data_IF_265952448216
#
_entry.id   IF_265952448216
#
_cell.length_a   1.000
_cell.length_b   1.000
_cell.length_c   1.000
_cell.angle_alpha   90.00
_cell.angle_beta   90.00
_cell.angle_gamma   90.00
#
_symmetry.space_group_name_H-M   'P 1'
#
loop_
_entity.id
_entity.type
_entity.pdbx_description
1 polymer ?
#
# COMPACT_ATOMS: atom_id res chain seq x y z
N UNK A 1 -5.95 21.15 -1.26
CA UNK A 1 -5.07 20.00 -1.59
C UNK A 1 -4.22 19.39 -0.43
N UNK A 2 -4.56 18.17 -0.11
CA UNK A 2 -4.23 17.67 0.92
C UNK A 2 -2.57 16.81 0.76
N UNK A 3 -1.99 16.76 2.13
CA UNK A 3 -0.68 16.22 1.85
C UNK A 3 -0.40 15.06 1.06
N UNK A 4 -1.71 14.03 0.87
CA UNK A 4 -1.50 12.99 -0.04
C UNK A 4 -1.42 13.43 -1.47
N UNK A 5 -2.45 14.39 -1.60
CA UNK A 5 -2.14 15.09 -2.63
C UNK A 5 -0.73 15.52 -3.67
N UNK A 6 -0.26 16.63 -2.51
CA UNK A 6 1.15 16.70 -3.00
C UNK A 6 2.05 15.76 -3.02
N UNK A 7 2.10 14.65 -2.20
CA UNK A 7 2.84 13.03 -2.05
C UNK A 7 2.26 12.68 -3.34
N UNK A 8 1.19 11.94 -3.88
CA UNK A 8 1.07 11.72 -5.25
C UNK A 8 1.80 12.50 -6.52
N UNK A 9 1.56 13.82 -6.54
CA UNK A 9 2.35 14.93 -7.18
C UNK A 9 4.16 14.78 -7.21
N UNK A 10 4.44 14.47 -5.64
CA UNK A 10 5.99 14.04 -5.87
C UNK A 10 6.41 12.83 -6.50
N UNK A 11 5.74 11.88 -6.62
CA UNK A 11 5.65 10.50 -6.62
C UNK A 11 5.78 10.42 -8.21
N UNK A 12 5.14 11.67 -8.78
CA UNK A 12 4.80 11.84 -10.40
C UNK A 12 6.47 12.63 -10.99
N UNK A 13 7.01 13.00 -9.94
CA UNK A 13 8.02 14.35 -10.30
C UNK A 13 9.61 13.69 -10.22
N UNK A 14 9.78 13.05 -9.14
CA UNK A 14 10.94 12.65 -9.01
C UNK A 14 11.26 11.57 -9.12
N UNK A 15 12.29 10.98 -10.16
CA UNK A 15 13.11 9.85 -10.68
C UNK A 15 13.82 9.35 -9.45
N UNK A 16 13.46 9.52 -8.37
CA UNK A 16 14.14 9.18 -7.46
C UNK A 16 14.05 7.32 -7.12
N UNK A 17 14.99 6.94 -6.64
CA UNK A 17 14.73 5.63 -6.12
C UNK A 17 14.27 5.62 -4.61
N UNK A 18 13.82 6.05 -4.15
CA UNK A 18 12.89 6.15 -2.95
C UNK A 18 11.56 4.99 -3.17
N UNK A 19 12.03 4.02 -2.34
CA UNK A 19 11.27 2.89 -2.15
C UNK A 19 9.99 3.48 -1.33
N UNK A 20 8.94 3.43 -1.76
CA UNK A 20 7.62 3.49 -0.44
C UNK A 20 6.86 2.89 -0.63
N UNK A 21 7.07 2.77 0.77
CA UNK A 21 6.34 1.03 1.44
C UNK A 21 4.82 1.47 1.56
N UNK A 22 4.47 0.54 0.78
CA UNK A 22 3.17 -0.05 0.95
C UNK A 22 2.38 -0.40 1.57
N UNK A 23 0.74 0.36 2.14
CA UNK A 23 0.37 -0.70 3.35
C UNK A 23 -0.66 -1.35 2.27
N UNK A 24 -0.72 -2.35 3.06
CA UNK A 24 -2.19 -3.33 2.86
C UNK A 24 -3.57 -3.39 3.56
N UNK A 25 -3.14 -3.26 4.74
CA UNK A 25 -4.23 -2.97 5.65
C UNK A 25 -3.85 -2.34 6.95
N UNK A 26 -5.10 -1.00 7.15
CA UNK A 26 -5.28 -0.67 8.43
C UNK A 26 -5.94 -1.41 9.46
N UNK A 27 -5.85 -1.49 10.67
CA UNK A 27 -6.41 -1.78 11.58
C UNK A 27 -6.52 -0.53 12.97
N UNK A 28 -7.42 0.21 13.09
CA UNK A 28 -7.43 1.30 13.72
C UNK A 28 -7.93 0.65 15.41
N UNK A 29 -7.81 1.14 16.58
CA UNK A 29 -7.39 0.74 17.67
C UNK A 29 -7.72 1.58 18.74
N UNK A 30 -8.05 1.58 19.91
CA UNK A 30 -8.40 2.52 21.16
C UNK A 30 -7.91 3.53 21.52
N UNK A 31 -8.34 4.99 21.73
CA UNK A 31 -7.73 6.19 21.31
C UNK A 31 -7.58 6.71 20.08
N UNK A 32 -6.53 6.86 19.84
CA UNK A 32 -5.88 7.63 17.69
C UNK A 32 -5.00 6.64 17.40
N UNK A 33 -4.28 5.90 18.16
CA UNK A 33 -4.32 3.98 18.00
C UNK A 33 -4.23 3.56 16.38
N UNK A 34 -3.35 2.85 15.71
CA UNK A 34 -3.90 2.02 14.70
C UNK A 34 -2.69 1.26 14.50
N UNK A 35 -2.83 -0.06 14.44
CA UNK A 35 -1.73 -1.05 13.24
C UNK A 35 -2.26 -0.62 11.50
N UNK A 36 -0.52 -0.75 11.03
CA UNK A 36 -1.06 -0.73 9.59
C UNK A 36 0.09 -2.12 9.35
N UNK A 37 -0.40 -2.83 8.46
CA UNK A 37 0.43 -4.05 7.66
C UNK A 37 0.88 -3.52 6.54
N UNK A 38 2.25 -3.83 6.15
CA UNK A 38 2.87 -3.08 5.07
C UNK A 38 3.19 -4.21 4.24
N UNK A 39 3.33 -3.94 3.21
CA UNK A 39 3.62 -4.96 1.88
C UNK A 39 4.77 -5.79 2.29
N UNK A 40 6.01 -5.42 3.01
CA UNK A 40 6.98 -6.15 3.52
C UNK A 40 6.55 -7.43 4.80
N UNK A 41 5.20 -7.28 5.21
CA UNK A 41 4.78 -7.89 6.23
C UNK A 41 5.12 -7.56 7.59
N UNK A 42 5.63 -6.35 7.88
CA UNK A 42 5.60 -5.50 9.01
C UNK A 42 4.31 -5.44 9.44
N UNK A 43 4.08 -5.16 10.74
CA UNK A 43 2.66 -4.80 11.40
C UNK A 43 3.61 -3.37 11.73
N UNK A 44 2.94 -2.02 11.72
CA UNK A 44 3.09 -0.88 12.51
C UNK A 44 2.24 -0.48 13.71
N UNK A 45 2.82 -0.03 14.89
CA UNK A 45 1.90 0.45 15.51
C UNK A 45 2.21 1.81 15.46
N UNK A 46 1.29 2.97 14.96
CA UNK A 46 1.45 4.17 15.32
C UNK A 46 0.56 5.16 16.09
N UNK A 47 0.40 6.05 16.84
CA UNK A 47 -0.54 6.58 17.43
C UNK A 47 -0.36 8.69 16.99
N UNK A 48 -1.58 8.63 16.34
CA UNK A 48 -1.94 9.77 15.44
C UNK A 48 -1.49 11.13 17.16
N UNK A 49 -1.76 10.43 18.09
CA UNK A 49 -1.14 12.24 19.37
C UNK A 49 -0.03 12.44 19.24
N UNK A 50 1.02 11.25 18.47
CA UNK A 50 2.40 11.96 18.14
C UNK A 50 2.29 13.44 17.07
N UNK A 51 1.60 13.84 16.46
CA UNK A 51 1.15 14.26 15.16
C UNK A 51 0.50 15.61 15.99
N UNK A 52 -0.11 15.62 17.23
CA UNK A 52 -1.46 16.56 17.54
C UNK A 52 -0.59 18.31 17.96
N UNK A 53 0.22 18.34 18.41
CA UNK A 53 1.18 19.58 18.79
C UNK A 53 1.68 19.79 17.39
N UNK A 54 2.16 19.44 16.52
CA UNK A 54 2.30 19.83 15.12
C UNK A 54 1.44 19.55 14.25
N UNK A 55 0.84 19.81 14.39
CA UNK A 55 -0.82 19.44 13.45
C UNK A 55 -2.18 19.61 14.34
N UNK A 56 -2.03 20.85 14.69
CA UNK A 56 -3.30 20.42 16.10
C UNK A 56 -4.91 20.11 15.10
N UNK A 57 -5.13 20.86 13.90
CA UNK A 57 -6.32 19.77 12.69
C UNK A 57 -6.52 18.59 13.46
N UNK A 58 -5.53 17.80 13.78
CA UNK A 58 -5.75 16.55 13.93
C UNK A 58 -6.41 15.82 15.03
N UNK A 59 -6.31 16.80 15.97
CA UNK A 59 -7.37 16.90 16.93
C UNK A 59 -8.46 16.25 17.00
N UNK A 60 -9.08 16.49 16.14
CA UNK A 60 -10.58 16.14 15.52
C UNK A 60 -10.42 14.61 15.71
N UNK A 61 -9.54 13.71 15.69
CA UNK A 61 -9.34 12.25 15.55
C UNK A 61 -9.81 11.54 16.91
N UNK A 62 -9.63 12.66 18.26
CA UNK A 62 -10.14 12.08 19.61
C UNK A 62 -11.91 12.12 19.34
N UNK A 63 -12.34 12.53 18.66
CA UNK A 63 -13.60 11.86 18.73
C UNK A 63 -13.38 10.16 17.66
N UNK A 64 -13.52 9.57 18.32
CA UNK A 64 -13.16 8.24 18.10
C UNK A 64 -14.00 7.16 17.21
N UNK A 65 -15.46 7.72 17.14
CA UNK A 65 -16.40 7.30 15.82
C UNK A 65 -15.57 7.86 14.47
N UNK A 66 -15.38 9.54 14.91
CA UNK A 66 -14.85 9.90 13.33
C UNK A 66 -13.40 9.27 13.15
N UNK A 67 -12.32 8.96 14.52
CA UNK A 67 -11.05 8.13 13.83
C UNK A 67 -11.63 6.98 13.16
N UNK A 68 -12.22 6.05 13.73
CA UNK A 68 -12.85 4.39 12.77
C UNK A 68 -13.48 4.50 11.86
N UNK A 69 -13.55 5.99 11.13
CA UNK A 69 -14.14 6.23 9.32
C UNK A 69 -12.95 6.32 8.79
N UNK A 70 -11.84 6.22 9.25
CA UNK A 70 -10.64 6.70 8.46
C UNK A 70 -10.70 5.52 7.56
N UNK A 71 -9.99 5.53 6.57
CA UNK A 71 -9.79 4.82 5.18
C UNK A 71 -8.56 4.65 4.32
N UNK A 72 -8.32 3.50 4.32
CA UNK A 72 -7.02 3.19 3.12
C UNK A 72 -6.91 3.77 2.21
N UNK A 73 -6.47 4.60 1.52
CA UNK A 73 -6.93 5.30 -0.19
C UNK A 73 -5.09 4.71 -0.77
N UNK A 74 -5.98 3.87 -1.92
CA UNK A 74 -4.63 3.18 -2.27
C UNK A 74 -3.81 2.28 -1.44
N UNK A 75 -2.41 2.47 -1.60
CA UNK A 75 -1.26 1.77 -0.78
C UNK A 75 -0.53 2.92 0.16
N UNK A 76 -0.79 4.29 0.39
CA UNK A 76 -0.24 5.12 0.42
C UNK A 76 -0.39 6.17 1.06
N UNK A 77 -1.88 6.04 2.14
CA UNK A 77 -2.59 7.46 2.07
C UNK A 77 -3.68 6.58 3.35
N UNK A 78 -3.72 7.45 4.42
CA UNK A 78 -5.04 6.85 5.48
C UNK A 78 -5.88 8.55 5.45
N UNK A 79 -7.14 8.50 5.07
CA UNK A 79 -7.88 9.86 4.86
C UNK A 79 -8.94 9.39 5.84
N UNK A 80 -9.33 10.60 6.78
CA UNK A 80 -10.73 10.68 7.13
C UNK A 80 -11.59 11.71 6.75
N UNK A 81 -11.23 12.44 5.47
CA UNK A 81 -11.81 13.85 4.80
C UNK A 81 -10.79 14.35 4.07
N UNK A 82 -11.15 15.13 3.50
CA UNK A 82 -10.25 15.75 2.13
C UNK A 82 -9.68 16.53 2.57
N UNK A 83 -9.52 16.96 4.53
CA UNK A 83 -8.68 18.54 4.84
C UNK A 83 -7.57 17.28 5.99
N UNK A 84 -7.85 16.08 6.31
CA UNK A 84 -7.05 15.15 7.08
C UNK A 84 -7.06 14.06 6.55
N UNK A 85 -5.74 13.86 6.56
CA UNK A 85 -4.97 12.34 6.35
C UNK A 85 -3.96 12.50 6.82
N UNK A 86 -3.02 10.92 6.45
CA UNK A 86 -2.06 10.73 6.93
C UNK A 86 -1.14 9.89 5.79
N UNK A 87 0.09 10.42 5.20
CA UNK A 87 0.94 9.21 4.54
C UNK A 87 1.16 8.24 5.34
N UNK A 88 0.97 7.08 4.31
CA UNK A 88 1.46 5.50 5.32
C UNK A 88 3.30 5.50 5.25
N UNK A 89 4.15 6.33 4.58
CA UNK A 89 5.28 6.42 5.17
C UNK A 89 5.66 6.65 6.53
N UNK A 90 4.96 7.92 6.93
CA UNK A 90 5.47 8.13 7.89
C UNK A 90 5.41 7.12 9.00
N UNK A 91 4.01 6.11 9.08
CA UNK A 91 3.91 5.60 10.23
C UNK A 91 4.60 4.25 9.84
N UNK A 92 5.31 3.99 8.38
CA UNK A 92 6.25 3.14 8.44
C UNK A 92 7.67 3.44 8.63
N UNK A 93 7.91 4.21 8.75
CA UNK A 93 9.28 5.14 9.17
C UNK A 93 9.28 5.54 10.81
N UNK A 94 8.18 6.25 11.37
CA UNK A 94 7.87 6.51 12.94
C UNK A 94 7.26 5.37 13.59
N UNK A 95 6.24 4.92 13.07
CA UNK A 95 5.97 3.63 13.73
C UNK A 95 7.05 2.43 14.07
N UNK A 96 6.38 1.39 15.40
CA UNK A 96 7.15 1.06 15.95
C UNK A 96 6.42 -0.09 15.47
N UNK A 97 7.42 -1.62 15.04
CA UNK A 97 7.47 -2.95 14.23
C UNK A 97 6.74 -3.49 15.50
N UNK A 98 5.67 -4.11 15.50
CA UNK A 98 4.82 -5.02 16.50
C UNK A 98 4.97 -6.30 16.46
N UNK A 99 5.29 -6.27 15.24
CA UNK A 99 5.19 -8.17 14.47
C UNK A 99 5.39 -7.93 13.06
N UNK A 100 5.18 -9.33 12.40
CA UNK A 100 5.58 -9.79 11.22
C UNK A 100 4.84 -10.30 10.64
N UNK A 101 3.68 -10.49 9.69
CA UNK A 101 2.63 -11.36 9.19
C UNK A 101 2.89 -11.89 8.08
N UNK A 102 3.25 -13.01 7.31
CA UNK A 102 3.04 -13.64 6.15
C UNK A 102 1.70 -13.26 5.58
N UNK A 103 1.79 -12.33 4.35
CA UNK A 103 0.75 -12.45 3.50
C UNK A 103 0.73 -13.63 2.96
N UNK A 104 -0.81 -13.58 2.41
CA UNK A 104 -1.24 -14.62 1.48
C UNK A 104 -0.71 -14.19 0.13
N UNK A 105 -0.44 -15.39 -0.51
CA UNK A 105 0.65 -15.28 -1.79
C UNK A 105 -0.03 -14.13 -2.72
N UNK A 106 -1.99 -14.71 -2.81
CA UNK A 106 -2.87 -13.59 -3.82
C UNK A 106 -2.49 -12.33 -3.64
N UNK A 107 -2.04 -11.50 -2.03
CA UNK A 107 -1.80 -10.19 -1.67
C UNK A 107 -0.57 -9.95 -1.96
N UNK A 108 0.67 -10.67 -2.16
CA UNK A 108 2.06 -10.81 -2.19
C UNK A 108 1.98 -10.48 -3.89
N UNK A 109 1.60 -11.43 -4.50
CA UNK A 109 1.07 -10.90 -5.96
C UNK A 109 0.49 -9.97 -6.69
N UNK A 110 -0.81 -9.40 -6.34
CA UNK A 110 -1.39 -8.32 -6.29
C UNK A 110 -0.14 -7.03 -5.47
N UNK A 111 0.29 -7.25 -4.74
CA UNK A 111 1.03 -5.83 -4.82
C UNK A 111 2.80 -5.56 -5.49
N UNK A 112 2.97 -6.54 -6.14
CA UNK A 112 4.22 -6.97 -6.52
C UNK A 112 3.45 -6.57 -8.20
N UNK A 113 2.03 -6.92 -8.82
CA UNK A 113 1.86 -6.48 -10.41
C UNK A 113 1.23 -4.60 -10.09
N UNK A 114 0.64 -4.22 -8.87
CA UNK A 114 1.00 -2.86 -8.91
C UNK A 114 1.68 -1.84 -8.75
N UNK A 115 2.80 -2.63 -7.90
CA UNK A 115 3.78 -1.97 -8.06
C UNK A 115 4.97 -1.54 -8.93
N UNK A 116 4.81 -2.63 -10.18
CA UNK A 116 5.44 -2.95 -11.49
C UNK A 116 5.04 -2.23 -12.18
N UNK A 117 3.55 -2.43 -12.44
CA UNK A 117 3.04 -1.23 -13.08
C UNK A 117 2.82 0.00 -12.57
N UNK A 118 2.92 0.55 -11.84
CA UNK A 118 2.99 1.94 -11.73
C UNK A 118 4.14 2.63 -12.11
N UNK A 119 5.46 1.63 -11.42
CA UNK A 119 6.76 2.08 -12.19
C UNK A 119 6.63 2.08 -13.55
N UNK A 120 6.64 1.15 -14.26
CA UNK A 120 6.49 1.27 -15.64
C UNK A 120 5.37 2.34 -16.36
N UNK A 121 5.19 3.08 -15.48
CA UNK A 121 3.97 4.18 -15.79
C UNK A 121 2.92 4.02 -16.56
N UNK A 122 2.23 2.91 -16.74
CA UNK A 122 1.19 1.99 -17.68
C UNK A 122 0.04 2.64 -16.64
N UNK A 123 -1.38 2.54 -17.09
CA UNK A 123 -2.43 2.72 -16.55
C UNK A 123 -2.86 1.02 -16.73
N UNK A 124 -3.95 0.36 -15.78
CA UNK A 124 -4.53 -0.45 -15.53
C UNK A 124 -4.72 -0.46 -17.12
N UNK A 125 -5.52 0.04 -17.95
CA UNK A 125 -6.39 -0.11 -18.84
C UNK A 125 -4.92 -0.33 -20.23
N UNK A 126 -3.84 0.36 -20.05
CA UNK A 126 -3.10 -0.06 -21.24
C UNK A 126 -2.10 -1.00 -20.61
N UNK A 127 -1.99 -1.27 -19.34
CA UNK A 127 -1.57 -2.91 -19.17
C UNK A 127 -2.54 -4.08 -20.00
N UNK A 128 -3.84 -4.27 -19.64
CA UNK A 128 -4.66 -4.59 -20.20
C UNK A 128 -4.68 -4.59 -22.35
N UNK A 129 -4.50 -3.43 -22.64
CA UNK A 129 -4.08 -3.44 -24.29
C UNK A 129 -2.61 -4.51 -24.75
N UNK A 130 -1.64 -4.57 -23.68
CA UNK A 130 -0.45 -4.66 -24.37
C UNK A 130 -0.39 -6.49 -23.17
N UNK A 131 -1.31 -6.79 -22.67
CA UNK A 131 -1.33 -8.10 -22.45
C UNK A 131 -2.63 -9.30 -22.41
N UNK A 132 -3.57 -8.53 -23.35
CA UNK A 132 -4.58 -9.23 -23.55
C UNK A 132 -5.49 -9.36 -22.70
N UNK A 133 -5.20 -8.89 -21.35
CA UNK A 133 -5.82 -9.53 -19.83
C UNK A 133 -6.90 -8.27 -19.78
N UNK A 134 -8.48 -8.69 -19.50
CA UNK A 134 -9.16 -7.88 -19.36
C UNK A 134 -9.06 -6.92 -18.19
N UNK A 135 -9.12 -5.63 -18.19
CA UNK A 135 -8.80 -4.61 -17.01
C UNK A 135 -9.26 -4.93 -16.14
N UNK A 136 -10.91 -5.34 -16.11
CA UNK A 136 -11.83 -5.51 -14.77
C UNK A 136 -10.41 -6.99 -13.74
N UNK A 137 -9.93 -7.59 -14.60
CA UNK A 137 -9.13 -9.20 -14.64
C UNK A 137 -7.36 -8.42 -13.49
N UNK A 138 -6.94 -7.51 -14.11
CA UNK A 138 -6.06 -6.51 -13.78
C UNK A 138 -5.82 -5.94 -12.77
N UNK A 139 -7.32 -5.36 -12.53
CA UNK A 139 -8.41 -4.86 -11.26
C UNK A 139 -8.77 -5.94 -10.21
N UNK A 140 -9.07 -6.81 -10.49
CA UNK A 140 -9.15 -7.98 -9.39
C UNK A 140 -8.15 -8.25 -8.87
N UNK A 141 -6.75 -8.35 -9.49
CA UNK A 141 -5.64 -9.40 -9.06
C UNK A 141 -4.80 -8.52 -8.64
N UNK A 142 -4.47 -6.57 -8.74
CA UNK A 142 -4.20 -5.73 -8.29
C UNK A 142 -4.56 -5.64 -6.73
N UNK A 143 -6.31 -5.61 -6.82
CA UNK A 143 -6.20 -6.17 -4.90
C UNK A 143 -6.49 -6.82 -4.62
N UNK A 144 -6.14 -8.37 -5.22
CA UNK A 144 -5.42 -9.08 -4.25
C UNK A 144 -7.31 -10.39 -3.96
N UNK A 145 -7.79 -9.92 -5.27
CA UNK A 145 -9.30 -10.44 -5.07
C UNK A 145 -9.15 -11.45 -6.06
N UNK A 146 -8.29 -12.06 -7.10
CA UNK A 146 -7.79 -12.95 -7.42
C UNK A 146 -7.04 -13.47 -7.13
N UNK A 147 -6.54 -15.08 -7.98
CA UNK A 147 -5.43 -15.45 -7.15
C UNK A 147 -4.76 -16.07 -9.36
N UNK A 148 -4.11 -15.25 -9.79
CA UNK A 148 -3.41 -15.01 -10.82
C UNK A 148 -2.86 -16.89 -11.16
N UNK A 149 -2.68 -17.06 -12.50
CA UNK A 149 -2.20 -18.33 -12.60
C UNK A 149 -0.38 -17.92 -12.73
N UNK A 150 0.65 -18.58 -12.14
CA UNK A 150 2.00 -18.00 -12.41
C UNK A 150 2.22 -17.89 -14.80
N UNK A 151 1.63 -18.47 -14.76
CA UNK A 151 1.94 -18.26 -16.83
C UNK A 151 0.74 -16.42 -16.94
N UNK A 152 0.06 -16.22 -15.65
CA UNK A 152 -0.47 -14.96 -15.84
C UNK A 152 0.46 -14.20 -15.64
N UNK A 153 1.07 -14.08 -14.41
CA UNK A 153 1.66 -13.19 -13.68
C UNK A 153 3.09 -13.17 -14.74
N UNK A 154 3.67 -14.11 -15.41
CA UNK A 154 4.82 -13.71 -16.36
C UNK A 154 4.57 -13.36 -17.59
N UNK A 155 3.19 -13.69 -18.01
CA UNK A 155 2.98 -12.36 -18.97
C UNK A 155 2.56 -11.10 -18.57
N UNK A 156 2.39 -11.20 -17.25
CA UNK A 156 2.27 -9.55 -16.76
C UNK A 156 3.63 -8.73 -16.79
N UNK A 157 4.12 -9.94 -16.10
CA UNK A 157 5.87 -9.44 -16.02
C UNK A 157 6.67 -9.31 -17.36
N UNK A 158 6.22 -9.79 -18.28
CA UNK A 158 7.24 -9.91 -19.40
C UNK A 158 6.65 -8.35 -20.25
N UNK A 159 5.12 -7.98 -20.22
CA UNK A 159 4.71 -7.05 -21.14
C UNK A 159 5.35 -5.66 -19.61
N UNK A 160 5.55 -5.71 -18.94
CA UNK A 160 6.14 -4.37 -18.01
C UNK A 160 7.72 -4.23 -18.45
N UNK A 161 8.28 -5.05 -19.54
CA UNK A 161 10.10 -5.61 -19.33
C UNK A 161 10.50 -6.18 -18.05
N UNK A 162 9.93 -6.67 -17.61
CA UNK A 162 10.44 -7.41 -16.47
C UNK A 162 10.57 -8.86 -16.09
N UNK A 163 10.91 -9.44 -15.59
CA UNK A 163 10.91 -10.75 -15.33
C UNK A 163 10.22 -11.00 -14.11
N UNK A 164 9.40 -12.43 -13.68
CA UNK A 164 8.85 -12.89 -12.89
C UNK A 164 10.12 -14.06 -11.84
N UNK A 165 9.86 -13.76 -10.89
CA UNK A 165 10.74 -14.17 -10.09
C UNK A 165 10.40 -15.15 -8.90
N UNK A 166 10.36 -16.13 -8.79
CA UNK A 166 9.43 -16.92 -7.54
C UNK A 166 10.73 -17.85 -6.55
N UNK A 167 10.68 -17.86 -5.13
CA UNK A 167 11.09 -17.90 -4.55
C UNK A 167 10.32 -19.07 -3.40
N UNK A 168 10.37 -19.89 -3.24
CA UNK A 168 10.08 -20.19 -1.53
C UNK A 168 11.11 -20.30 -0.77
N UNK A 169 10.69 -20.20 0.22
CA UNK A 169 11.41 -20.12 1.76
C UNK A 169 11.12 -20.80 2.88
N UNK A 170 11.87 -21.51 2.63
CA UNK A 170 11.76 -22.62 4.20
C UNK A 170 12.54 -22.87 5.57
N UNK A 171 11.62 -22.78 6.88
CA UNK A 171 11.87 -22.19 8.32
C UNK A 171 13.33 -22.54 8.33
N UNK A 172 13.92 -22.13 8.43
CA UNK A 172 15.74 -22.61 9.00
C UNK A 172 14.98 -23.10 10.44
N UNK A 173 15.82 -24.66 10.06
CA UNK A 173 15.95 -25.65 11.19
C UNK A 173 16.58 -25.26 12.20
N UNK A 174 15.88 -24.51 13.87
CA UNK A 174 16.85 -24.70 14.50
C UNK A 174 17.31 -25.71 15.21
#
# INVERSE_FOLDING_TARGET
MSELDRFILRLSDEGSDTVFHKAVKVKFLDGTAMEVLFQDGKVKHYDMALLFDKYPQLKALQDHQFFLSGKLIGAYGIMWNDDLDIETETIYEDGITVREEKLPASQAAASAVASARAMSGLSQKQLAAVTGIDQSDISKIERGMANPSVATLERIAGALGGQLSIRIVLPENE
#
